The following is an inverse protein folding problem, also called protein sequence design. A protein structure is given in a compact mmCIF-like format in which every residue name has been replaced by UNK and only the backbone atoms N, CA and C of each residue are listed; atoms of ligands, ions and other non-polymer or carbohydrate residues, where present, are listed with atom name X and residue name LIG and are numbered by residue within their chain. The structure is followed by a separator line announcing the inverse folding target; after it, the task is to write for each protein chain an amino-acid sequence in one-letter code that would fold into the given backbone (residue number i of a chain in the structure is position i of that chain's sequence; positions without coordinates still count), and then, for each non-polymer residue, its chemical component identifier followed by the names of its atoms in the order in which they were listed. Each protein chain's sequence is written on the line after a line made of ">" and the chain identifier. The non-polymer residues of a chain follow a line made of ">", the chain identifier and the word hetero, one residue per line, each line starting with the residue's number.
data_IF_405429480759
#
_entry.id   IF_405429480759
#
_cell.length_a   1.000
_cell.length_b   1.000
_cell.length_c   1.000
_cell.angle_alpha   90.00
_cell.angle_beta   90.00
_cell.angle_gamma   90.00
#
_symmetry.space_group_name_H-M   'P 1'
#
loop_
_entity.id
_entity.type
_entity.pdbx_description
1 polymer ?
#
# COMPACT_ATOMS: atom_id res chain seq x y z
N UNK A 1 -15.39 -2.91 4.88
CA UNK A 1 -14.43 -2.31 3.46
C UNK A 1 -14.08 -1.12 4.07
N UNK A 2 -12.48 -0.87 3.73
CA UNK A 2 -11.85 0.16 4.41
C UNK A 2 -12.14 1.21 3.68
N UNK A 3 -12.77 2.71 3.94
CA UNK A 3 -12.31 3.70 3.69
C UNK A 3 -11.47 4.59 3.56
N UNK A 4 -10.59 5.21 2.16
CA UNK A 4 -9.39 5.98 2.47
C UNK A 4 -10.24 7.61 1.93
N UNK A 5 -9.62 8.40 1.95
CA UNK A 5 -9.90 10.18 1.81
C UNK A 5 -9.61 9.74 -0.24
N UNK A 6 -9.34 8.59 -1.05
CA UNK A 6 -8.71 8.61 -2.21
C UNK A 6 -9.78 7.42 -2.79
N UNK A 7 -10.72 6.52 -1.54
CA UNK A 7 -11.37 5.18 -2.20
C UNK A 7 -11.63 4.28 -1.35
N UNK A 8 -12.27 3.21 -1.89
CA UNK A 8 -12.23 2.13 -0.85
C UNK A 8 -11.12 0.80 -1.15
N UNK A 9 -10.74 0.51 -0.34
CA UNK A 9 -9.69 -0.79 -0.54
C UNK A 9 -10.41 -1.89 -0.38
N UNK A 10 -9.35 -2.28 -1.86
CA UNK A 10 -10.41 -3.70 -2.33
C UNK A 10 -8.52 -4.89 -2.16
N UNK A 11 -8.76 -5.87 -1.94
CA UNK A 11 -7.82 -6.87 -2.20
C UNK A 11 -8.18 -7.97 -2.55
N UNK A 12 -7.38 -8.46 -3.89
CA UNK A 12 -8.07 -9.45 -5.11
C UNK A 12 -6.89 -10.72 -4.70
N UNK A 13 -6.88 -11.81 -4.69
CA UNK A 13 -6.51 -13.39 -4.37
C UNK A 13 -6.85 -13.91 -6.53
N UNK A 14 -5.67 -14.09 -7.17
CA UNK A 14 -5.96 -14.38 -8.56
C UNK A 14 -7.77 -13.69 -9.59
N UNK A 15 -7.90 -12.33 -9.36
CA UNK A 15 -8.28 -11.38 -9.42
C UNK A 15 -10.05 -12.08 -8.98
N UNK A 16 -9.87 -12.42 -7.70
CA UNK A 16 -11.45 -13.06 -7.04
C UNK A 16 -10.85 -11.91 -5.77
N UNK A 17 -12.34 -11.52 -5.56
CA UNK A 17 -11.87 -10.69 -4.14
C UNK A 17 -11.87 -10.93 -2.86
N UNK A 18 -11.02 -10.75 -2.19
CA UNK A 18 -11.06 -11.03 -0.43
C UNK A 18 -11.32 -10.33 0.42
N UNK A 19 -11.55 -10.34 1.50
CA UNK A 19 -11.65 -9.81 2.94
C UNK A 19 -10.52 -9.96 3.59
N UNK A 20 -9.79 -8.83 4.14
CA UNK A 20 -9.18 -8.72 4.50
C UNK A 20 -9.28 -8.03 6.43
N UNK A 21 -8.28 -8.14 7.03
CA UNK A 21 -8.51 -7.74 8.76
C UNK A 21 -7.24 -6.80 8.48
N UNK A 22 -7.44 -5.68 9.16
CA UNK A 22 -6.51 -4.21 9.27
C UNK A 22 -6.61 -4.15 10.87
N UNK A 23 -5.49 -3.22 11.22
CA UNK A 23 -5.36 -2.40 12.25
C UNK A 23 -4.58 -1.04 12.15
N UNK A 24 -4.94 -0.40 13.10
CA UNK A 24 -4.58 0.65 13.27
C UNK A 24 -2.56 0.78 13.81
N UNK A 25 -2.64 1.68 13.14
CA UNK A 25 -1.03 1.80 13.57
C UNK A 25 -0.80 3.40 14.57
N UNK A 26 0.38 3.48 15.17
CA UNK A 26 0.34 4.56 15.34
C UNK A 26 1.05 5.55 14.05
N UNK A 27 0.77 6.41 14.49
CA UNK A 27 0.34 8.01 13.37
C UNK A 27 1.33 9.05 13.44
N UNK A 28 2.35 8.83 14.08
CA UNK A 28 3.86 9.75 15.03
C UNK A 28 4.74 8.95 15.31
N UNK A 29 6.19 9.27 14.34
CA UNK A 29 7.30 8.91 14.97
C UNK A 29 8.13 9.74 14.92
N UNK A 30 9.14 9.75 15.02
CA UNK A 30 10.78 10.72 14.82
C UNK A 30 10.92 11.18 13.48
N UNK A 31 9.96 10.13 12.77
CA UNK A 31 10.57 10.47 11.20
C UNK A 31 9.43 10.86 10.64
N UNK A 32 8.20 10.90 10.89
CA UNK A 32 7.12 11.29 10.63
C UNK A 32 5.68 11.98 11.34
N UNK A 33 4.87 12.61 10.64
CA UNK A 33 3.23 12.75 11.29
C UNK A 33 2.44 12.76 10.30
N UNK A 34 1.03 11.86 9.85
CA UNK A 34 0.19 11.17 9.17
C UNK A 34 -1.22 11.46 10.03
N UNK A 35 -2.10 11.93 8.62
CA UNK A 35 -3.32 11.37 9.29
C UNK A 35 -4.15 10.11 10.38
N UNK A 36 -3.72 9.22 9.32
CA UNK A 36 -3.97 7.97 9.38
C UNK A 36 -2.53 7.03 8.80
N UNK A 37 -2.48 5.74 10.07
CA UNK A 37 -1.69 4.79 9.73
C UNK A 37 -2.45 3.15 9.90
N UNK A 38 -1.95 2.48 9.12
CA UNK A 38 -2.79 1.09 8.86
C UNK A 38 -2.14 -0.20 8.58
N UNK A 39 -2.03 -0.70 9.04
CA UNK A 39 -1.88 -1.93 8.49
C UNK A 39 -2.58 -3.20 8.34
N UNK A 40 -2.73 -3.80 6.91
CA UNK A 40 -3.82 -4.77 6.13
C UNK A 40 -3.35 -5.91 6.28
N UNK A 41 -3.45 -7.08 6.93
CA UNK A 41 -2.89 -8.53 6.64
C UNK A 41 -4.28 -9.04 5.63
N UNK A 42 -3.12 -9.62 4.65
CA UNK A 42 -3.84 -10.66 3.30
C UNK A 42 -3.52 -12.26 3.67
N UNK A 43 -4.32 -13.23 4.33
CA UNK A 43 -4.19 -14.55 4.27
C UNK A 43 -4.45 -14.78 3.18
N UNK A 44 -2.93 -15.82 2.61
CA UNK A 44 -2.54 -16.36 1.39
C UNK A 44 -3.37 -17.43 1.05
N UNK A 45 -4.53 -18.15 0.19
CA UNK A 45 -4.56 -19.38 -0.16
C UNK A 45 -3.62 -20.12 -0.93
N UNK A 46 -3.43 -21.36 -0.71
CA UNK A 46 -2.34 -22.36 -1.65
C UNK A 46 -2.53 -22.35 -3.18
N UNK A 47 -1.22 -22.33 -4.04
CA UNK A 47 -1.70 -22.06 -5.33
C UNK A 47 -1.88 -21.18 -5.79
N UNK A 48 -1.29 -20.11 -5.20
CA UNK A 48 -1.62 -18.30 -6.04
C UNK A 48 -0.43 -17.86 -6.59
N UNK A 49 -1.17 -17.09 -7.72
CA UNK A 49 -0.19 -16.63 -8.48
C UNK A 49 -0.33 -15.59 -8.75
N UNK A 50 -1.70 -14.00 -7.93
CA UNK A 50 -1.06 -13.09 -8.24
C UNK A 50 -2.13 -12.68 -7.04
N UNK A 51 -1.90 -11.50 -6.38
CA UNK A 51 -2.82 -10.57 -5.33
C UNK A 51 -2.28 -9.11 -5.46
N UNK A 52 -3.42 -8.46 -6.20
CA UNK A 52 -3.56 -7.19 -6.30
C UNK A 52 -4.55 -6.17 -5.02
N UNK A 53 -3.62 -5.40 -4.72
CA UNK A 53 -4.09 -4.21 -4.18
C UNK A 53 -4.20 -3.31 -4.79
N UNK A 54 -5.94 -3.04 -4.52
CA UNK A 54 -6.41 -1.41 -5.58
C UNK A 54 -7.18 -0.62 -4.90
N UNK A 55 -7.12 0.80 -4.78
CA UNK A 55 -7.61 1.52 -4.33
C UNK A 55 -8.82 1.89 -5.32
N UNK A 56 -9.99 1.31 -5.03
CA UNK A 56 -11.31 1.74 -5.48
C UNK A 56 -11.73 3.61 -5.71
N UNK A 57 -10.65 4.17 -6.66
CA UNK A 57 -10.79 5.58 -7.02
C UNK A 57 -11.71 5.98 -7.62
N UNK A 58 -12.38 6.65 -7.79
CA UNK A 58 -13.82 7.39 -8.28
C UNK A 58 -13.11 7.77 -9.87
N UNK A 59 -13.70 7.36 -10.86
CA UNK A 59 -13.39 7.87 -12.44
C UNK A 59 -13.30 8.77 -12.73
N UNK A 60 -13.78 9.95 -12.32
CA UNK A 60 -13.95 11.20 -11.94
C UNK A 60 -13.12 11.95 -11.38
N UNK A 61 -11.74 11.53 -10.75
CA UNK A 61 -10.57 11.94 -10.20
C UNK A 61 -9.21 11.92 -10.82
N UNK A 62 -8.53 12.66 -11.24
CA UNK A 62 -7.84 12.81 -11.60
C UNK A 62 -6.61 12.47 -10.10
N UNK A 63 -6.15 11.79 -10.36
CA UNK A 63 -5.28 11.63 -9.11
C UNK A 63 -3.33 11.49 -10.11
N UNK A 64 -2.67 11.89 -9.38
CA UNK A 64 -0.91 10.98 -9.82
C UNK A 64 -0.84 10.09 -9.15
N UNK A 65 -0.06 8.87 -9.60
CA UNK A 65 0.63 7.66 -8.85
C UNK A 65 2.23 7.96 -9.15
N UNK A 66 3.29 7.47 -8.43
CA UNK A 66 4.84 7.46 -8.27
C UNK A 66 4.91 6.76 -7.54
N UNK A 67 5.69 5.87 -8.21
CA UNK A 67 7.04 4.34 -7.36
C UNK A 67 7.28 5.28 -6.57
N UNK A 68 7.81 4.68 -5.27
CA UNK A 68 8.50 5.30 -4.62
C UNK A 68 9.47 4.20 -3.79
N UNK A 69 9.38 2.98 -4.45
CA UNK A 69 9.85 1.88 -3.87
C UNK A 69 11.52 2.16 -3.44
N UNK A 70 12.15 1.47 -2.35
CA UNK A 70 13.17 0.98 -1.69
C UNK A 70 14.00 0.25 -1.72
N UNK A 71 15.03 -0.08 -0.80
CA UNK A 71 15.62 -1.81 -0.58
C UNK A 71 14.58 -2.29 0.52
N UNK A 72 14.14 -3.45 0.01
CA UNK A 72 12.98 -4.29 1.33
C UNK A 72 11.80 -3.76 1.24
N UNK A 73 11.73 -2.53 0.40
CA UNK A 73 10.30 -1.81 0.24
C UNK A 73 9.95 -1.67 -1.10
N UNK A 74 8.71 -2.41 -1.23
CA UNK A 74 7.69 -1.90 -2.72
C UNK A 74 6.34 -0.86 -2.29
N UNK A 75 6.82 0.25 -2.69
CA UNK A 75 5.91 1.24 -2.53
C UNK A 75 5.32 2.09 -3.85
N UNK A 76 3.96 2.84 -3.92
CA UNK A 76 3.19 3.50 -4.51
C UNK A 76 2.57 4.13 -3.14
N UNK A 77 2.40 5.85 -4.17
CA UNK A 77 1.82 6.71 -3.95
C UNK A 77 0.99 7.54 -4.99
N UNK A 78 -0.23 7.92 -4.40
CA UNK A 78 -1.13 8.54 -4.97
C UNK A 78 -1.14 10.07 -4.26
N UNK A 79 -1.76 10.82 -5.17
CA UNK A 79 -1.66 12.50 -5.11
C UNK A 79 -2.98 12.74 -5.48
N UNK A 80 -3.58 13.79 -4.89
CA UNK A 80 -4.85 14.53 -5.05
C UNK A 80 -4.76 15.68 -4.76
N UNK A 81 -4.14 16.74 -4.86
CA UNK A 81 -3.62 17.78 -4.17
C UNK A 81 -2.73 18.50 -3.84
N UNK A 82 -3.13 18.37 -2.43
CA UNK A 82 -2.17 18.25 -0.74
C UNK A 82 -2.05 17.02 -0.51
N UNK A 83 -3.03 16.47 -0.72
CA UNK A 83 -3.45 14.82 -0.03
C UNK A 83 -2.23 13.75 -0.55
N UNK A 84 -1.58 13.05 0.09
CA UNK A 84 -0.77 12.29 -0.84
C UNK A 84 -0.79 10.65 0.36
N UNK A 85 -1.39 9.69 -0.29
CA UNK A 85 -1.65 8.32 0.06
C UNK A 85 -0.44 7.31 -0.50
N UNK A 86 0.00 6.34 0.44
CA UNK A 86 0.97 5.81 0.34
C UNK A 86 0.72 4.34 0.60
N UNK A 87 0.80 3.07 -0.71
CA UNK A 87 0.97 1.70 0.24
C UNK A 87 2.03 0.90 0.41
N UNK A 88 2.48 0.58 1.05
CA UNK A 88 3.89 0.24 1.15
C UNK A 88 3.92 -1.96 1.36
N UNK A 89 4.68 -2.64 1.05
CA UNK A 89 4.43 -3.73 1.25
C UNK A 89 6.41 -4.26 1.71
N UNK A 90 6.92 -5.04 1.85
CA UNK A 90 7.87 -5.81 2.05
C UNK A 90 8.80 -6.49 0.10
N UNK A 91 9.31 -5.56 -0.10
CA UNK A 91 9.72 -5.54 -1.33
C UNK A 91 10.80 -6.63 -1.63
N UNK A 92 11.57 -7.09 -2.61
CA UNK A 92 12.46 -7.49 -2.71
C UNK A 92 12.40 -9.19 -2.27
N UNK A 93 11.08 -9.98 -1.61
CA UNK A 93 10.59 -11.16 -1.68
C UNK A 93 11.46 -12.06 -2.78
N UNK A 94 11.88 -13.11 -2.69
CA UNK A 94 12.64 -14.04 -3.84
C UNK A 94 11.22 -14.46 -4.12
N UNK A 95 11.30 -14.40 -5.18
CA UNK A 95 10.17 -15.04 -6.25
C UNK A 95 8.94 -14.07 -6.51
N UNK A 96 8.68 -13.08 -5.94
CA UNK A 96 7.91 -12.19 -5.88
C UNK A 96 8.12 -10.97 -6.75
N UNK A 97 7.09 -10.71 -8.05
CA UNK A 97 7.17 -9.80 -8.91
C UNK A 97 6.43 -8.44 -8.57
N UNK A 98 6.96 -7.25 -8.54
CA UNK A 98 5.73 -6.41 -8.32
C UNK A 98 6.02 -5.39 -9.41
N UNK A 99 4.73 -5.17 -9.54
CA UNK A 99 3.81 -4.10 -10.71
C UNK A 99 3.04 -3.17 -9.83
N UNK A 100 3.12 -1.61 -10.63
CA UNK A 100 2.51 -0.67 -10.38
C UNK A 100 1.38 -0.45 -10.91
N UNK A 101 0.07 -0.18 -10.82
CA UNK A 101 -0.92 0.27 -11.32
C UNK A 101 -1.49 1.50 -11.45
N UNK A 102 -2.03 2.78 -11.77
CA UNK A 102 -2.57 3.66 -11.25
C UNK A 102 -3.12 4.03 -10.38
N UNK A 103 -4.07 3.13 -9.71
CA UNK A 103 -4.67 3.08 -8.73
C UNK A 103 -4.41 1.83 -7.73
N UNK A 104 -3.10 1.22 -7.58
CA UNK A 104 -2.87 0.03 -6.83
C UNK A 104 -1.23 -0.44 -7.15
N UNK A 105 -1.51 -1.86 -6.82
CA UNK A 105 0.16 -2.17 -7.03
C UNK A 105 -0.24 -4.05 -7.52
N UNK A 106 0.17 -4.84 -8.07
CA UNK A 106 -0.19 -5.76 -8.28
C UNK A 106 1.06 -7.31 -8.35
N UNK A 107 1.13 -8.06 -7.36
CA UNK A 107 2.15 -8.80 -7.03
C UNK A 107 1.67 -10.03 -7.67
N UNK A 108 3.03 -10.53 -8.37
CA UNK A 108 3.05 -12.32 -9.05
C UNK A 108 4.02 -12.96 -8.45
N UNK A 109 3.70 -14.08 -7.85
CA UNK A 109 3.99 -15.06 -6.77
C UNK A 109 4.25 -16.42 -7.99
N UNK A 110 5.53 -16.36 -7.74
CA UNK A 110 6.42 -17.96 -8.30
C UNK A 110 5.66 -19.37 -7.35
N UNK A 111 5.72 -20.37 -8.34
CA UNK A 111 5.10 -21.62 -7.40
C UNK A 111 6.21 -22.16 -6.28
N UNK A 112 7.13 -21.38 -6.41
CA UNK A 112 8.02 -21.41 -5.22
C UNK A 112 8.17 -20.73 -3.71
N UNK A 113 7.25 -19.83 -4.24
CA UNK A 113 7.42 -19.33 -3.23
C UNK A 113 6.45 -19.37 -1.90
N UNK A 114 7.13 -19.45 -0.75
CA UNK A 114 6.19 -20.22 0.40
C UNK A 114 5.76 -18.80 1.54
N UNK A 115 4.73 -18.12 0.67
CA UNK A 115 4.59 -16.85 1.50
C UNK A 115 3.03 -17.53 2.15
N UNK A 116 2.79 -16.97 3.28
CA UNK A 116 1.47 -17.55 3.73
C UNK A 116 0.52 -16.46 4.13
N UNK A 117 0.91 -15.32 4.02
CA UNK A 117 0.68 -13.78 4.04
C UNK A 117 1.42 -12.74 4.13
N UNK A 118 0.48 -11.62 3.22
CA UNK A 118 1.21 -10.27 2.92
C UNK A 118 0.65 -9.22 3.87
N UNK A 119 1.59 -8.42 4.19
CA UNK A 119 1.18 -7.61 4.60
C UNK A 119 1.58 -6.19 3.97
N UNK A 120 0.10 -4.98 3.74
CA UNK A 120 0.38 -4.01 3.74
C UNK A 120 0.26 -2.99 4.85
N UNK A 121 1.06 -1.81 4.29
CA UNK A 121 1.00 -0.10 5.26
C UNK A 121 0.50 0.38 4.46
N UNK A 122 -0.30 1.21 5.09
CA UNK A 122 -1.08 2.11 4.27
C UNK A 122 -1.00 3.05 5.40
N UNK A 123 -0.71 4.53 4.77
CA UNK A 123 -0.43 6.03 5.22
C UNK A 123 -0.95 6.99 4.35
N UNK A 124 -1.71 8.00 5.21
CA UNK A 124 -2.12 8.84 3.99
C UNK A 124 -1.94 10.32 5.16
N UNK A 125 -1.64 11.55 4.29
CA UNK A 125 -1.69 12.78 5.40
C UNK A 125 -2.17 14.00 3.71
N UNK A 126 -2.60 14.91 4.38
CA UNK A 126 -2.99 16.16 3.76
C UNK A 126 -2.14 17.04 4.22
N UNK A 127 -1.05 17.20 3.47
CA UNK A 127 0.26 18.13 3.79
C UNK A 127 -0.28 19.77 4.01
N UNK A 128 0.30 20.03 5.27
CA UNK A 128 0.05 21.89 5.12
C UNK A 128 1.84 22.01 4.22
N UNK A 129 3.09 20.92 4.18
CA UNK A 129 4.39 21.35 3.93
C UNK A 129 4.59 20.59 3.47
N UNK A 130 4.27 20.87 1.46
CA UNK A 130 4.67 19.73 1.14
C UNK A 130 5.81 19.36 0.97
N UNK A 131 7.06 20.66 1.03
CA UNK A 131 8.44 20.29 0.80
C UNK A 131 9.22 18.94 2.08
N UNK A 132 8.54 19.21 3.27
CA UNK A 132 9.00 18.63 4.13
C UNK A 132 8.20 17.03 4.49
N UNK A 133 7.08 17.54 4.43
CA UNK A 133 6.05 16.31 4.45
C UNK A 133 5.39 15.70 3.53
N UNK A 134 5.89 15.23 2.16
CA UNK A 134 5.80 14.24 0.88
C UNK A 134 6.95 13.17 1.30
N UNK A 135 7.74 13.25 2.64
CA UNK A 135 8.24 11.94 2.97
C UNK A 135 7.65 10.64 3.61
N UNK A 136 6.52 11.88 4.30
CA UNK A 136 6.23 11.28 5.88
C UNK A 136 5.29 9.98 5.45
N UNK A 137 4.56 9.96 4.43
CA UNK A 137 3.38 8.92 4.07
C UNK A 137 4.67 7.86 3.44
N UNK A 138 6.05 7.73 3.40
CA UNK A 138 6.96 6.86 2.67
C UNK A 138 7.03 6.02 4.01
N UNK A 139 7.69 7.04 5.03
CA UNK A 139 8.24 6.34 6.24
C UNK A 139 6.72 5.26 6.77
N UNK A 140 5.56 6.32 6.95
CA UNK A 140 5.09 5.63 7.18
C UNK A 140 4.23 4.29 6.88
N UNK A 141 4.17 4.39 5.71
CA UNK A 141 3.96 2.75 4.53
C UNK A 141 5.28 1.99 4.47
N UNK A 142 6.35 2.26 5.43
CA UNK A 142 7.46 1.21 5.52
C UNK A 142 7.25 0.07 6.72
N UNK A 143 7.56 -1.25 5.58
CA UNK A 143 6.84 -2.20 6.86
C UNK A 143 8.60 -2.32 8.06
N UNK A 144 9.77 -1.79 7.59
CA UNK A 144 10.55 -2.13 8.73
C UNK A 144 10.54 -1.15 9.73
N UNK A 145 9.83 -0.09 9.70
CA UNK A 145 9.34 0.95 10.86
C UNK A 145 7.75 0.88 11.64
N UNK A 146 7.50 -0.23 11.57
CA UNK A 146 6.25 -0.74 12.22
C UNK A 146 6.74 -1.14 14.05
#
# INVERSE_FOLDING_TARGET
>A
MLKTPLGNIRLFENNIEKKYSYKALKVNSKNYSVDKRISITLKLTQNLENVKFIVDIDENEVIKSEIESGENLSLISFFKGNLKLSIGTVGDIIGVDYFYLDNGMDLTLNKETNIKEIIFYVAWLNMGNTEEESIFTWFAADPTLD
#
